data_IF_823141943433
#
_entry.id   IF_823141943433
#
_cell.length_a   1.000
_cell.length_b   1.000
_cell.length_c   1.000
_cell.angle_alpha   90.00
_cell.angle_beta   90.00
_cell.angle_gamma   90.00
#
_symmetry.space_group_name_H-M   'P 1'
#
loop_
_entity.id
_entity.type
_entity.pdbx_description
1 polymer ?
#
# COMPACT_ATOMS: atom_id res chain seq x y z
N UNK A 1 -41.30 -3.49 -86.10
CA UNK A 1 -41.69 -3.04 -85.02
C UNK A 1 -40.32 -2.77 -83.51
N UNK A 2 -40.13 -1.43 -84.07
CA UNK A 2 -39.81 -0.67 -82.88
C UNK A 2 -39.36 0.90 -83.07
N UNK A 3 -39.80 1.06 -82.59
CA UNK A 3 -39.62 3.33 -83.03
C UNK A 3 -38.56 3.66 -82.63
N UNK A 4 -38.09 4.43 -83.19
CA UNK A 4 -37.08 5.60 -83.10
C UNK A 4 -38.52 7.12 -82.52
N UNK A 5 -38.29 7.62 -81.54
CA UNK A 5 -38.60 9.04 -80.81
C UNK A 5 -37.54 9.71 -80.79
N UNK A 6 -37.30 11.29 -81.78
CA UNK A 6 -36.21 11.83 -81.39
C UNK A 6 -36.91 12.72 -80.07
N UNK A 7 -36.04 13.54 -78.96
CA UNK A 7 -36.19 14.02 -78.26
C UNK A 7 -35.72 15.86 -78.38
N UNK A 8 -36.56 16.53 -77.92
CA UNK A 8 -36.81 17.88 -77.88
C UNK A 8 -35.77 18.67 -77.17
N UNK A 9 -34.93 20.04 -77.77
CA UNK A 9 -33.55 21.10 -77.69
C UNK A 9 -33.95 21.72 -76.24
N UNK A 10 -35.04 20.73 -75.36
CA UNK A 10 -34.83 21.74 -74.10
C UNK A 10 -34.52 21.58 -72.93
N UNK A 11 -33.45 21.07 -73.28
CA UNK A 11 -32.72 19.77 -71.67
C UNK A 11 -31.71 20.72 -71.38
N UNK A 12 -31.20 21.64 -72.19
CA UNK A 12 -29.86 22.22 -71.52
C UNK A 12 -29.86 23.39 -70.57
N UNK A 13 -31.09 24.39 -70.02
CA UNK A 13 -31.11 25.12 -69.15
C UNK A 13 -30.82 24.52 -67.86
N UNK A 14 -31.34 23.37 -67.36
CA UNK A 14 -31.40 23.37 -65.88
C UNK A 14 -30.27 22.37 -65.25
N UNK A 15 -28.92 22.89 -66.01
CA UNK A 15 -27.51 22.04 -65.49
C UNK A 15 -26.84 23.68 -64.87
N UNK A 16 -26.39 24.17 -65.37
CA UNK A 16 -26.33 25.92 -64.69
C UNK A 16 -26.63 26.66 -63.54
N UNK A 17 -27.97 26.05 -63.20
CA UNK A 17 -28.15 26.50 -61.77
C UNK A 17 -28.20 25.71 -60.54
N UNK A 18 -27.77 24.50 -61.31
CA UNK A 18 -27.29 23.90 -59.84
C UNK A 18 -26.24 23.48 -59.64
N UNK A 19 -25.20 23.54 -60.37
CA UNK A 19 -23.65 23.73 -59.71
C UNK A 19 -23.17 24.92 -59.63
N UNK A 20 -23.92 26.26 -59.39
CA UNK A 20 -23.54 27.63 -58.77
C UNK A 20 -24.20 27.08 -56.99
N UNK A 21 -24.90 26.38 -56.50
CA UNK A 21 -25.69 26.11 -55.61
C UNK A 21 -24.73 25.12 -54.64
N UNK A 22 -23.96 24.07 -55.93
CA UNK A 22 -23.24 23.02 -54.78
C UNK A 22 -22.00 23.97 -54.76
N UNK A 23 -21.19 24.93 -55.16
CA UNK A 23 -20.22 25.44 -55.45
C UNK A 23 -20.59 26.11 -53.64
N UNK A 24 -21.25 27.16 -53.62
CA UNK A 24 -21.77 27.84 -52.41
C UNK A 24 -21.63 27.76 -51.09
N UNK A 25 -22.03 25.93 -51.03
CA UNK A 25 -22.56 25.24 -50.47
C UNK A 25 -21.38 24.60 -49.57
N UNK A 26 -19.90 24.25 -50.37
CA UNK A 26 -19.04 23.75 -50.30
C UNK A 26 -17.60 24.63 -49.51
N UNK A 27 -18.35 25.91 -49.96
CA UNK A 27 -17.55 26.73 -48.90
C UNK A 27 -17.91 27.16 -47.64
N UNK A 28 -19.40 27.48 -47.09
CA UNK A 28 -19.99 27.42 -45.94
C UNK A 28 -19.48 26.40 -45.25
N UNK A 29 -19.07 25.27 -45.83
CA UNK A 29 -18.69 23.65 -44.96
C UNK A 29 -17.15 23.75 -44.76
N UNK A 30 -16.71 24.23 -45.69
CA UNK A 30 -15.04 24.48 -44.89
C UNK A 30 -14.74 25.27 -43.70
N UNK A 31 -15.69 26.27 -43.33
CA UNK A 31 -15.42 27.21 -42.66
C UNK A 31 -15.70 26.79 -40.79
N UNK A 32 -16.91 25.62 -40.97
CA UNK A 32 -17.23 25.24 -39.81
C UNK A 32 -16.13 23.90 -39.50
N UNK A 33 -15.59 23.45 -40.79
CA UNK A 33 -14.99 21.86 -40.35
C UNK A 33 -13.89 22.29 -39.83
N UNK A 34 -12.99 23.60 -39.49
CA UNK A 34 -11.52 23.89 -39.28
C UNK A 34 -11.92 24.06 -37.35
N UNK A 35 -12.78 24.85 -37.48
CA UNK A 35 -13.50 25.55 -36.12
C UNK A 35 -13.85 24.46 -35.39
N UNK A 36 -14.59 23.21 -35.57
CA UNK A 36 -15.06 22.71 -35.02
C UNK A 36 -14.38 21.34 -34.87
N UNK A 37 -13.17 20.87 -35.76
CA UNK A 37 -12.19 20.33 -35.53
C UNK A 37 -10.67 20.48 -34.33
N UNK A 38 -10.77 21.90 -34.51
CA UNK A 38 -9.94 22.47 -33.23
C UNK A 38 -10.34 22.77 -31.97
N UNK A 39 -12.15 22.84 -32.16
CA UNK A 39 -12.82 22.74 -30.98
C UNK A 39 -12.55 21.25 -30.52
N UNK A 40 -12.95 20.25 -31.24
CA UNK A 40 -12.37 18.59 -30.74
C UNK A 40 -11.21 18.59 -30.03
N UNK A 41 -10.28 18.75 -31.04
CA UNK A 41 -8.80 18.60 -30.72
C UNK A 41 -8.17 19.22 -29.12
N UNK A 42 -8.74 20.05 -29.21
CA UNK A 42 -8.41 21.28 -27.82
C UNK A 42 -8.80 20.29 -26.41
N UNK A 43 -10.21 19.71 -26.91
CA UNK A 43 -11.15 19.03 -25.58
C UNK A 43 -10.14 17.85 -25.54
N UNK A 44 -9.25 17.20 -25.88
CA UNK A 44 -8.84 15.66 -25.84
C UNK A 44 -7.36 15.61 -24.78
N UNK A 45 -6.95 17.15 -25.43
CA UNK A 45 -5.68 17.25 -24.26
C UNK A 45 -5.63 17.89 -22.73
N UNK A 46 -7.09 17.44 -21.64
CA UNK A 46 -6.84 17.74 -20.91
C UNK A 46 -7.20 16.51 -19.77
N UNK A 47 -7.43 15.06 -20.28
CA UNK A 47 -7.37 14.58 -18.79
C UNK A 47 -6.10 13.54 -18.22
N UNK A 48 -5.33 14.92 -17.82
CA UNK A 48 -3.87 14.68 -17.45
C UNK A 48 -3.48 14.43 -16.04
N UNK A 49 -4.41 15.34 -15.61
CA UNK A 49 -4.52 15.64 -14.06
C UNK A 49 -5.15 14.43 -13.30
N UNK A 50 -6.61 13.88 -13.48
CA UNK A 50 -7.22 13.53 -13.36
C UNK A 50 -6.83 11.48 -12.21
N UNK A 51 -5.09 11.41 -12.82
CA UNK A 51 -4.83 10.01 -12.66
C UNK A 51 -3.63 10.74 -11.35
N UNK A 52 -3.21 11.54 -11.24
CA UNK A 52 -2.55 11.64 -9.71
C UNK A 52 -3.22 11.88 -8.56
N UNK A 53 -3.40 10.79 -7.85
CA UNK A 53 -4.01 10.70 -6.53
C UNK A 53 -3.01 10.68 -5.76
N UNK A 54 -2.49 11.34 -5.05
CA UNK A 54 -1.60 11.54 -3.91
C UNK A 54 -1.97 10.13 -3.16
N UNK A 55 -0.88 9.26 -3.47
CA UNK A 55 -0.57 7.73 -2.85
C UNK A 55 0.05 8.35 -1.16
N UNK A 56 -1.26 8.26 -0.62
CA UNK A 56 -0.98 8.44 0.72
C UNK A 56 -0.30 6.89 1.31
N UNK A 57 1.22 7.57 1.42
CA UNK A 57 2.09 6.09 1.97
C UNK A 57 1.42 5.76 3.53
N UNK A 58 0.78 4.97 4.04
CA UNK A 58 0.56 4.25 4.89
C UNK A 58 1.70 4.80 6.26
N UNK A 59 1.24 5.63 7.02
CA UNK A 59 1.59 5.93 8.44
C UNK A 59 1.59 4.94 9.88
N UNK A 60 2.27 4.83 10.74
CA UNK A 60 2.36 3.92 11.52
C UNK A 60 1.11 4.80 12.48
N UNK A 61 0.62 3.67 13.02
CA UNK A 61 -0.25 4.24 14.41
C UNK A 61 0.29 4.37 15.60
N UNK A 62 1.42 5.60 15.67
CA UNK A 62 2.61 4.81 16.69
C UNK A 62 1.81 5.94 17.79
N UNK A 63 0.76 7.03 17.46
CA UNK A 63 0.01 7.72 18.69
C UNK A 63 -1.02 6.90 20.20
N UNK A 64 -0.96 5.82 18.72
CA UNK A 64 -2.32 4.39 19.21
C UNK A 64 -1.47 3.09 19.56
N UNK A 65 -0.14 2.85 19.94
CA UNK A 65 0.70 2.06 20.47
C UNK A 65 0.55 1.70 21.61
N UNK A 66 0.25 0.38 21.70
CA UNK A 66 0.03 -0.45 23.53
C UNK A 66 0.83 0.22 23.97
N UNK A 67 0.64 0.40 25.50
CA UNK A 67 1.74 0.24 26.58
C UNK A 67 1.99 -1.18 26.74
N UNK A 68 3.43 -1.41 26.95
CA UNK A 68 4.01 -2.84 27.74
C UNK A 68 3.11 -3.37 28.52
N UNK A 69 2.88 -2.82 29.78
CA UNK A 69 2.07 -3.41 30.60
C UNK A 69 0.88 -4.00 29.82
N UNK A 70 -0.15 -3.74 29.23
CA UNK A 70 -1.00 -4.46 27.99
C UNK A 70 -0.65 -5.66 27.20
N UNK A 71 0.38 -6.00 27.31
CA UNK A 71 0.66 -7.93 27.18
C UNK A 71 0.52 -8.46 27.78
N UNK A 72 0.00 -7.72 29.04
CA UNK A 72 -0.60 -9.16 30.25
C UNK A 72 0.63 -10.17 30.65
N UNK A 73 1.70 -9.82 29.97
CA UNK A 73 2.66 -11.17 30.90
C UNK A 73 3.88 -10.62 30.29
N UNK A 74 5.13 -11.34 30.81
CA UNK A 74 6.78 -10.39 30.27
C UNK A 74 7.19 -11.57 29.12
N UNK A 75 7.73 -11.20 28.49
CA UNK A 75 8.41 -11.98 27.52
C UNK A 75 10.07 -11.66 27.56
N UNK A 76 10.50 -12.52 26.73
CA UNK A 76 11.53 -12.45 25.99
C UNK A 76 12.29 -13.64 25.22
N UNK A 77 11.77 -12.99 24.06
CA UNK A 77 12.03 -13.89 22.33
C UNK A 77 13.25 -13.34 21.90
N UNK A 78 14.28 -14.36 21.26
CA UNK A 78 14.85 -14.65 20.47
C UNK A 78 14.59 -15.06 19.23
N UNK A 79 14.76 -14.64 17.85
CA UNK A 79 14.43 -14.93 16.86
C UNK A 79 15.27 -14.52 15.68
N UNK A 80 15.29 -15.04 14.90
CA UNK A 80 15.79 -14.87 13.20
C UNK A 80 14.84 -13.93 12.53
N UNK A 81 14.96 -12.72 12.11
CA UNK A 81 14.22 -11.65 11.45
C UNK A 81 14.58 -11.92 9.81
N UNK A 82 13.88 -12.03 9.01
CA UNK A 82 14.03 -12.29 7.09
C UNK A 82 12.97 -11.00 7.39
N UNK A 83 13.70 -10.06 6.69
CA UNK A 83 12.58 -8.60 6.32
C UNK A 83 12.68 -8.26 4.92
N UNK A 84 12.01 -8.11 4.46
CA UNK A 84 11.65 -7.55 2.79
C UNK A 84 11.16 -6.76 2.87
N UNK A 85 11.56 -5.35 1.99
CA UNK A 85 11.04 -4.22 2.17
C UNK A 85 11.76 -3.28 0.71
N UNK A 86 10.59 -2.93 -0.30
CA UNK A 86 11.18 -2.27 -0.88
C UNK A 86 12.34 -3.43 -1.96
N UNK A 87 11.95 -4.39 -2.60
CA UNK A 87 13.11 -5.29 -3.03
C UNK A 87 14.33 -5.86 -2.67
N UNK A 88 14.40 -5.27 -1.29
CA UNK A 88 15.20 -5.47 -0.51
C UNK A 88 15.10 -6.53 0.38
N UNK A 89 15.89 -7.66 0.36
CA UNK A 89 16.10 -7.98 1.76
C UNK A 89 17.05 -8.55 2.79
N UNK A 90 17.02 -8.02 3.93
CA UNK A 90 17.54 -8.13 5.29
C UNK A 90 17.60 -9.57 5.73
N UNK A 91 18.48 -10.07 6.47
CA UNK A 91 18.20 -11.32 7.40
C UNK A 91 19.52 -10.62 8.75
N UNK A 92 18.32 -10.83 9.85
CA UNK A 92 19.15 -10.59 11.29
C UNK A 92 18.85 -11.11 12.38
N UNK A 93 19.35 -11.33 13.35
CA UNK A 93 19.26 -12.14 15.03
C UNK A 93 18.24 -10.18 15.32
N UNK A 94 17.23 -10.77 16.08
CA UNK A 94 16.34 -9.74 16.95
C UNK A 94 15.99 -10.35 18.38
N UNK A 95 16.24 -9.94 19.03
CA UNK A 95 16.29 -10.31 20.71
C UNK A 95 15.06 -9.33 21.31
N UNK A 96 14.00 -9.66 21.44
CA UNK A 96 12.66 -8.47 21.87
C UNK A 96 12.33 -9.27 23.48
N UNK A 97 12.73 -7.92 24.10
CA UNK A 97 12.45 -8.36 25.72
C UNK A 97 10.89 -7.42 26.38
N UNK A 98 10.39 -8.10 26.54
CA UNK A 98 8.74 -6.97 27.31
C UNK A 98 8.83 -7.25 28.64
N UNK A 99 8.47 -6.08 29.48
CA UNK A 99 8.12 -6.10 30.86
C UNK A 99 6.74 -5.10 30.83
N UNK A 100 6.31 -5.79 32.27
CA UNK A 100 5.66 -4.09 32.51
C UNK A 100 5.43 -2.73 32.07
N UNK A 101 6.85 -2.70 32.48
CA UNK A 101 7.60 -0.99 32.58
C UNK A 101 7.82 -0.83 30.84
N UNK A 102 8.44 -2.17 30.57
CA UNK A 102 9.27 -1.42 29.04
C UNK A 102 9.44 -2.54 27.75
N UNK A 103 9.23 -2.31 26.87
CA UNK A 103 9.76 -3.32 25.51
C UNK A 103 10.90 -2.65 25.11
N UNK A 104 11.81 -3.97 24.83
CA UNK A 104 13.50 -3.76 24.32
C UNK A 104 13.31 -4.69 22.79
N UNK A 105 13.20 -3.61 21.88
CA UNK A 105 14.07 -4.73 20.64
C UNK A 105 15.79 -4.33 20.18
N UNK A 106 16.44 -5.48 20.22
CA UNK A 106 18.12 -5.40 19.60
C UNK A 106 17.59 -5.85 18.71
N UNK A 107 18.08 -5.26 17.49
CA UNK A 107 18.47 -5.86 15.90
C UNK A 107 20.22 -5.55 16.18
N UNK A 108 20.46 -7.57 15.27
CA UNK A 108 22.02 -8.15 15.74
C UNK A 108 22.26 -8.08 14.26
N UNK A 109 23.05 -7.70 13.67
CA UNK A 109 24.02 -7.42 11.97
C UNK A 109 23.78 -8.83 11.97
N UNK A 110 24.08 -10.38 11.07
CA UNK A 110 24.50 -11.35 11.02
C UNK A 110 25.96 -11.87 11.56
N UNK A 111 26.61 -10.99 11.70
CA UNK A 111 28.26 -11.39 12.14
C UNK A 111 28.45 -10.59 14.09
N UNK A 112 26.64 -11.08 14.59
CA UNK A 112 27.38 -10.56 16.01
C UNK A 112 26.96 -9.20 16.30
N UNK A 113 27.32 -7.84 15.80
CA UNK A 113 27.55 -6.70 16.03
C UNK A 113 26.04 -5.86 16.10
N UNK A 114 25.16 -5.19 17.00
CA UNK A 114 23.81 -4.86 17.55
C UNK A 114 24.31 -3.45 16.38
N UNK A 115 22.88 -3.31 15.62
CA UNK A 115 22.91 -2.29 14.88
C UNK A 115 21.67 -1.33 15.13
N UNK A 116 20.78 -1.90 16.09
CA UNK A 116 19.73 -0.96 16.09
C UNK A 116 19.30 -1.17 17.78
N UNK A 117 19.07 -0.51 18.91
CA UNK A 117 18.40 -0.72 20.00
C UNK A 117 16.90 0.32 20.00
N UNK A 118 15.80 -0.70 20.09
CA UNK A 118 14.89 0.54 20.39
C UNK A 118 13.95 -0.03 21.88
N UNK A 119 13.95 1.06 22.74
CA UNK A 119 13.11 0.68 23.82
C UNK A 119 11.39 1.76 23.81
N UNK A 120 11.07 1.38 24.27
CA UNK A 120 8.96 1.97 23.87
C UNK A 120 8.48 1.53 25.44
N UNK A 121 8.71 2.90 25.91
CA UNK A 121 8.10 2.37 27.77
C UNK A 121 6.35 2.65 27.39
N UNK A 122 6.00 2.85 26.87
CA UNK A 122 4.23 3.42 26.83
C UNK A 122 3.53 5.07 26.34
N UNK A 123 5.23 6.02 26.42
CA UNK A 123 5.10 7.09 26.39
C UNK A 123 6.09 7.64 24.77
N UNK A 124 7.05 6.83 25.34
CA UNK A 124 8.70 7.23 24.64
C UNK A 124 8.95 6.01 23.77
N UNK A 125 9.42 6.92 22.39
CA UNK A 125 9.88 5.81 21.79
C UNK A 125 11.67 6.35 21.85
N UNK A 126 12.54 5.47 22.40
CA UNK A 126 14.35 5.61 21.78
C UNK A 126 14.49 4.34 20.72
N UNK A 127 15.61 5.07 19.96
CA UNK A 127 16.11 4.71 18.77
C UNK A 127 17.38 4.87 18.99
N UNK A 128 18.51 3.76 18.98
CA UNK A 128 19.91 3.85 19.24
C UNK A 128 20.37 3.09 18.79
N UNK A 129 21.53 3.95 17.27
CA UNK A 129 22.46 2.80 16.32
C UNK A 129 23.62 2.90 17.22
N UNK A 130 24.02 1.55 17.74
CA UNK A 130 25.35 1.63 18.58
C UNK A 130 26.82 1.72 16.96
N UNK A 131 26.32 1.35 16.06
CA UNK A 131 26.81 1.42 15.34
C UNK A 131 27.09 2.68 14.42
N UNK A 132 26.29 3.82 14.63
CA UNK A 132 25.84 5.12 13.86
C UNK A 132 25.59 4.63 12.35
N UNK A 133 24.96 3.59 12.46
CA UNK A 133 24.58 3.30 10.61
C UNK A 133 22.98 3.95 10.72
N UNK A 134 22.81 4.66 9.76
CA UNK A 134 22.01 5.15 9.56
C UNK A 134 20.08 4.49 9.46
N UNK A 135 19.27 4.43 10.91
CA UNK A 135 18.55 3.42 10.50
C UNK A 135 17.12 3.81 9.70
N UNK A 136 16.99 5.08 8.67
CA UNK A 136 16.08 5.37 8.29
C UNK A 136 15.67 4.20 6.99
N UNK A 137 17.01 3.47 6.77
CA UNK A 137 17.45 2.00 5.74
C UNK A 137 16.35 1.15 5.83
N UNK A 138 15.94 1.07 7.44
CA UNK A 138 15.03 -0.12 7.37
C UNK A 138 13.45 0.96 8.09
N UNK A 139 12.38 0.42 7.85
CA UNK A 139 11.20 1.06 8.62
C UNK A 139 10.95 0.49 10.30
N UNK A 140 11.74 0.91 10.90
CA UNK A 140 11.34 0.33 12.41
C UNK A 140 10.34 0.39 13.06
N UNK A 141 9.15 1.62 12.81
CA UNK A 141 8.21 2.23 13.18
C UNK A 141 7.16 0.89 12.63
N UNK A 142 7.55 0.72 11.45
CA UNK A 142 6.87 -0.83 10.58
C UNK A 142 6.87 -1.52 11.27
N UNK A 143 7.49 -2.32 11.67
CA UNK A 143 8.51 -3.62 12.48
C UNK A 143 7.80 -3.43 13.96
N UNK A 144 7.88 -2.19 14.64
CA UNK A 144 7.29 -2.04 15.48
C UNK A 144 5.34 -2.08 15.63
N UNK A 145 4.86 -1.87 14.34
CA UNK A 145 3.09 -2.10 14.64
C UNK A 145 3.18 -3.25 13.74
N UNK A 146 3.99 -4.14 13.34
CA UNK A 146 3.84 -6.19 13.43
C UNK A 146 4.02 -6.44 14.61
N UNK A 147 5.25 -6.05 15.50
CA UNK A 147 5.01 -6.96 16.60
C UNK A 147 4.23 -6.84 18.02
N UNK A 148 3.26 -4.87 17.57
CA UNK A 148 2.18 -5.31 18.28
C UNK A 148 1.36 -5.82 17.80
N UNK A 149 0.50 -5.98 16.52
CA UNK A 149 -0.14 -6.55 15.95
C UNK A 149 0.15 -8.45 15.91
N UNK A 150 1.20 -8.32 16.35
CA UNK A 150 1.30 -10.15 16.48
C UNK A 150 1.50 -10.42 17.93
N UNK A 151 2.11 -9.54 18.64
CA UNK A 151 2.03 -10.28 19.89
C UNK A 151 1.21 -9.80 20.66
N UNK A 152 0.43 -8.47 20.91
CA UNK A 152 -0.56 -7.82 21.93
C UNK A 152 -1.99 -8.37 21.93
N UNK A 153 -2.45 -8.60 22.74
CA UNK A 153 -4.03 -9.19 22.75
C UNK A 153 -4.68 -8.36 22.35
N UNK A 154 -5.90 -8.80 21.01
CA UNK A 154 -6.50 -7.84 20.66
C UNK A 154 -7.59 -6.91 21.31
N UNK A 155 -7.83 -7.24 22.48
CA UNK A 155 -8.12 -5.82 24.01
C UNK A 155 -7.28 -4.52 23.09
N UNK A 156 -6.20 -4.79 23.29
CA UNK A 156 -4.90 -3.69 24.00
C UNK A 156 -4.91 -2.99 22.43
N UNK A 157 -5.36 -3.81 21.15
CA UNK A 157 -4.83 -3.29 19.80
C UNK A 157 -6.47 -2.05 19.92
N UNK A 158 -7.35 -2.14 20.45
CA UNK A 158 -8.35 -1.33 20.05
C UNK A 158 -8.02 -0.25 19.58
N UNK A 159 -7.03 0.74 19.94
CA UNK A 159 -6.90 2.19 19.71
C UNK A 159 -6.29 2.23 18.28
N UNK A 160 -5.10 1.08 18.59
CA UNK A 160 -4.30 1.34 16.86
C UNK A 160 -5.42 0.46 15.55
N UNK A 161 -6.73 -0.34 15.78
CA UNK A 161 -7.39 -0.56 14.55
C UNK A 161 -8.83 0.65 14.30
N UNK A 162 -8.53 1.61 15.86
CA UNK A 162 -9.64 2.26 15.53
C UNK A 162 -9.25 3.50 14.45
N UNK A 163 -7.80 4.34 14.88
CA UNK A 163 -7.26 5.37 14.60
C UNK A 163 -7.28 4.85 12.94
N UNK A 164 -6.89 3.58 12.51
CA UNK A 164 -6.70 3.16 10.81
C UNK A 164 -8.32 2.55 10.64
N UNK A 165 -9.40 2.78 11.14
CA UNK A 165 -10.57 2.15 10.75
C UNK A 165 -10.35 1.03 10.15
N UNK A 166 -9.54 0.08 11.32
CA UNK A 166 -9.97 -1.58 10.44
C UNK A 166 -10.45 -2.14 11.71
N UNK A 167 -10.73 -3.50 11.31
CA UNK A 167 -11.08 -4.57 11.97
C UNK A 167 -10.01 -5.88 12.11
N UNK A 168 -9.97 -6.52 12.84
CA UNK A 168 -9.22 -7.22 13.24
C UNK A 168 -9.96 -8.87 13.47
N UNK A 169 -9.80 -10.08 12.80
CA UNK A 169 -10.30 -11.56 13.10
C UNK A 169 -8.61 -12.08 13.36
N UNK A 170 -9.32 -12.85 15.16
CA UNK A 170 -7.97 -13.74 15.56
C UNK A 170 -8.53 -15.01 15.97
N UNK A 171 -7.66 -15.63 15.64
CA UNK A 171 -7.58 -17.51 15.93
C UNK A 171 -6.13 -17.96 16.25
N UNK A 172 -5.86 -19.07 16.96
CA UNK A 172 -4.73 -19.20 17.41
C UNK A 172 -3.37 -19.44 16.59
N UNK A 173 -3.83 -19.19 14.89
CA UNK A 173 -2.73 -19.64 14.04
C UNK A 173 -2.53 -18.84 13.22
N UNK A 174 -3.47 -17.43 13.02
CA UNK A 174 -3.68 -16.34 12.35
C UNK A 174 -4.29 -15.46 12.95
N UNK A 175 -3.90 -13.81 12.74
CA UNK A 175 -4.58 -12.51 13.01
C UNK A 175 -4.59 -12.19 11.06
N UNK A 176 -5.71 -11.70 10.93
CA UNK A 176 -6.07 -10.92 9.62
C UNK A 176 -6.49 -9.14 9.81
N UNK A 177 -6.17 -8.46 9.73
CA UNK A 177 -7.03 -7.05 9.57
C UNK A 177 -7.58 -6.60 8.58
N UNK A 178 -8.43 -6.23 8.30
CA UNK A 178 -9.15 -5.57 7.25
C UNK A 178 -9.18 -3.86 7.12
N UNK A 179 -9.50 -2.99 6.05
CA UNK A 179 -9.74 -1.85 6.24
C UNK A 179 -11.29 -1.98 6.05
N UNK A 180 -12.16 -0.52 6.05
CA UNK A 180 -13.70 -0.70 6.26
C UNK A 180 -14.23 -1.16 4.47
N UNK A 181 -13.52 -1.45 4.00
CA UNK A 181 -13.50 -2.00 2.04
C UNK A 181 -13.95 -3.57 2.63
N UNK A 182 -13.29 -4.07 3.66
CA UNK A 182 -13.26 -5.43 4.06
C UNK A 182 -12.22 -6.00 3.50
N UNK A 183 -11.24 -5.30 2.78
CA UNK A 183 -9.48 -5.71 2.43
C UNK A 183 -9.02 -6.07 3.09
N UNK A 184 -7.95 -7.20 2.57
CA UNK A 184 -7.14 -7.75 3.87
C UNK A 184 -5.55 -6.56 3.75
N UNK A 185 -5.22 -5.89 4.78
CA UNK A 185 -4.34 -4.86 5.03
C UNK A 185 -2.84 -5.68 5.45
N UNK A 186 -2.95 -6.53 6.46
CA UNK A 186 -2.06 -7.11 7.41
C UNK A 186 -2.59 -8.99 7.58
N UNK A 187 -1.86 -9.64 6.97
CA UNK A 187 -1.75 -11.00 7.49
C UNK A 187 -0.65 -11.59 8.68
N UNK A 188 -0.86 -12.08 9.29
CA UNK A 188 -0.29 -12.81 10.31
C UNK A 188 -0.45 -13.93 10.72
N UNK A 189 0.61 -14.91 10.38
CA UNK A 189 0.75 -16.32 10.28
C UNK A 189 1.47 -17.22 11.41
N UNK A 190 1.17 -17.76 12.25
CA UNK A 190 1.51 -18.26 13.15
C UNK A 190 1.81 -19.75 13.32
N UNK A 191 3.30 -20.51 13.46
CA UNK A 191 3.19 -21.84 13.65
C UNK A 191 4.20 -22.27 14.53
N UNK A 192 3.84 -22.57 15.69
CA UNK A 192 4.10 -23.09 17.22
C UNK A 192 5.22 -21.65 17.23
N UNK A 193 5.27 -20.44 17.30
CA UNK A 193 6.13 -19.55 17.22
C UNK A 193 7.08 -19.32 19.20
N UNK A 194 5.98 -19.81 19.62
CA UNK A 194 6.67 -19.76 21.02
C UNK A 194 7.67 -21.02 21.46
N UNK A 195 7.97 -21.68 20.54
CA UNK A 195 8.86 -23.31 20.46
C UNK A 195 10.26 -22.71 19.58
N UNK A 196 11.89 -23.15 19.36
CA UNK A 196 12.61 -23.28 18.66
C UNK A 196 11.89 -24.04 17.01
N UNK A 197 12.93 -23.01 16.57
CA UNK A 197 11.85 -23.44 15.12
C UNK A 197 10.44 -23.31 14.67
N UNK A 198 9.91 -22.91 15.66
CA UNK A 198 8.28 -21.97 15.51
C UNK A 198 8.79 -20.93 14.55
N UNK A 199 7.87 -20.20 14.24
CA UNK A 199 7.50 -19.13 13.39
C UNK A 199 6.30 -18.36 13.10
N UNK A 200 6.67 -16.54 13.02
CA UNK A 200 5.61 -15.89 12.58
C UNK A 200 6.17 -15.50 11.54
N UNK A 201 5.04 -15.32 10.29
CA UNK A 201 4.91 -14.53 9.18
C UNK A 201 3.98 -13.23 9.03
N UNK A 202 4.81 -12.50 8.24
CA UNK A 202 3.76 -11.45 8.85
C UNK A 202 4.10 -10.49 7.27
N UNK A 203 2.38 -10.62 6.04
CA UNK A 203 2.54 -9.31 4.98
C UNK A 203 1.70 -7.97 5.28
N UNK A 204 2.38 -7.02 4.96
CA UNK A 204 2.12 -5.98 5.18
C UNK A 204 0.83 -5.56 3.44
N UNK A 205 0.46 -6.02 3.15
CA UNK A 205 -0.34 -5.02 2.04
C UNK A 205 0.01 -3.63 1.26
N UNK A 206 -0.53 -2.89 2.65
CA UNK A 206 -0.01 -1.09 2.61
C UNK A 206 1.74 -0.64 1.98
N UNK A 207 2.20 -1.43 2.41
CA UNK A 207 3.76 -0.85 2.59
C UNK A 207 4.61 -2.40 1.35
N UNK A 208 4.03 -3.39 1.09
CA UNK A 208 4.99 -4.22 0.82
C UNK A 208 6.03 -4.95 1.72
N UNK A 209 5.65 -4.54 3.20
CA UNK A 209 6.66 -5.11 3.76
C UNK A 209 6.54 -6.62 4.31
N UNK A 210 7.25 -7.47 4.35
CA UNK A 210 7.20 -9.25 4.51
C UNK A 210 8.05 -9.42 5.79
N UNK A 211 7.98 -9.87 6.73
CA UNK A 211 8.28 -10.05 8.12
C UNK A 211 8.32 -11.79 8.17
N UNK A 212 9.90 -12.40 8.55
CA UNK A 212 9.11 -14.09 8.70
C UNK A 212 10.35 -13.65 10.09
N UNK A 213 9.70 -14.28 11.27
CA UNK A 213 10.57 -14.47 12.03
C UNK A 213 10.89 -15.95 12.86
N UNK A 214 11.54 -16.10 12.61
CA UNK A 214 11.89 -17.72 13.00
C UNK A 214 12.71 -17.85 14.49
N UNK A 215 11.79 -18.26 15.52
CA UNK A 215 12.19 -18.26 16.89
C UNK A 215 13.41 -19.30 17.66
N UNK A 216 14.57 -18.62 18.05
CA UNK A 216 15.87 -19.66 18.57
C UNK A 216 15.15 -19.80 20.06
N UNK A 217 14.81 -19.39 20.99
CA UNK A 217 14.40 -19.39 22.35
C UNK A 217 13.18 -18.33 22.08
N UNK A 218 12.25 -18.61 23.54
CA UNK A 218 11.05 -18.28 23.85
C UNK A 218 11.00 -18.33 25.12
N UNK A 219 10.71 -17.51 26.48
CA UNK A 219 10.71 -17.48 27.74
C UNK A 219 9.76 -16.44 27.97
N UNK A 220 8.45 -17.06 28.49
CA UNK A 220 7.34 -16.01 29.14
C UNK A 220 7.16 -16.17 30.48
N UNK A 221 7.41 -14.90 31.63
CA UNK A 221 6.59 -15.08 32.73
C UNK A 221 5.15 -14.25 33.31
N UNK A 222 4.50 -14.81 34.11
CA UNK A 222 2.84 -13.98 34.18
C UNK A 222 3.43 -13.68 35.59
#
# INVERSE_FOLDING_TARGET
MKADLALPLWAQTTHILTMLTIIMRKCKQLKHAGLVVVTLVLSLSLPGCALLRPMVMPTSPQDSWPTPSELGYSLQAQQVLGLTYQGQTHKMSVALEVSAQKMTLVAISAVGVPIAIINWDGEHLDKQSPTGMDLNAIPFELIMDTIFYAYWPQPSLADMLKQQQWTMTATAQQRSLYNHQQQSQIDIRFNQYQRPNGSIAITDYRTGLDIALTTIQWITTK
#
